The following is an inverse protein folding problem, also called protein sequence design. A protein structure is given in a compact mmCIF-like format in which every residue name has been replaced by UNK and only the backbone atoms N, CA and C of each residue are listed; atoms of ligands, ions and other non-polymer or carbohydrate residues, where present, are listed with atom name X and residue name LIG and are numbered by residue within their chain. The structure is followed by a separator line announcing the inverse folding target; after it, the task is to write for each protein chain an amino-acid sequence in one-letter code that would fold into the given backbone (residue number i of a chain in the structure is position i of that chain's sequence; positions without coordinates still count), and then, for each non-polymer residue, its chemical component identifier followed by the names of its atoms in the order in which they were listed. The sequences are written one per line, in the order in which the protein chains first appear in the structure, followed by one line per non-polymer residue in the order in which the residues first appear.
data_IF_106430555357
#
_entry.id   IF_106430555357
#
_cell.length_a   1.000
_cell.length_b   1.000
_cell.length_c   1.000
_cell.angle_alpha   90.00
_cell.angle_beta   90.00
_cell.angle_gamma   90.00
#
_symmetry.space_group_name_H-M   'P 1'
#
loop_
_entity.id
_entity.type
_entity.pdbx_description
1 polymer ?
#
# COMPACT_ATOMS: atom_id res chain seq x y z
N UNK A 1 -73.01 10.84 10.07
CA UNK A 1 -71.32 11.22 9.55
C UNK A 1 -70.66 11.35 10.16
N UNK A 2 -69.56 10.63 10.13
CA UNK A 2 -68.23 10.89 10.36
C UNK A 2 -67.24 9.90 9.23
N UNK A 3 -66.47 10.80 8.34
CA UNK A 3 -65.42 10.09 7.61
C UNK A 3 -64.21 10.30 9.10
N UNK A 4 -63.70 8.99 8.29
CA UNK A 4 -61.68 8.78 8.89
C UNK A 4 -61.40 7.79 7.64
N UNK A 5 -60.34 7.11 6.85
CA UNK A 5 -59.32 7.97 6.27
C UNK A 5 -58.02 7.65 7.03
N UNK A 6 -57.59 6.30 6.82
CA UNK A 6 -56.21 6.35 7.38
C UNK A 6 -55.61 4.76 6.44
N UNK A 7 -55.23 5.40 5.39
CA UNK A 7 -53.84 5.90 5.14
C UNK A 7 -52.82 4.47 4.57
N UNK A 8 -52.44 4.38 3.62
CA UNK A 8 -51.65 3.11 3.51
C UNK A 8 -50.11 3.59 3.85
N UNK A 9 -49.50 2.41 4.42
CA UNK A 9 -48.21 2.41 4.14
C UNK A 9 -47.27 1.17 3.55
N UNK A 10 -47.43 1.58 2.65
CA UNK A 10 -46.01 0.52 1.83
C UNK A 10 -44.83 1.01 2.13
N UNK A 11 -44.45 -0.48 2.56
CA UNK A 11 -42.99 -0.50 3.10
C UNK A 11 -42.15 -0.50 2.23
N UNK A 12 -41.38 0.41 1.21
CA UNK A 12 -40.94 0.13 -0.03
C UNK A 12 -39.36 -0.34 0.77
N UNK A 13 -38.96 -1.87 0.83
CA UNK A 13 -37.69 -2.01 1.47
C UNK A 13 -36.33 -1.17 0.23
N UNK A 14 -35.50 -0.36 0.56
CA UNK A 14 -34.76 -0.45 -0.47
C UNK A 14 -33.87 -0.76 -0.03
N UNK A 15 -33.57 -2.02 -0.84
CA UNK A 15 -32.07 -2.69 -0.53
C UNK A 15 -31.16 -2.39 -1.15
N UNK A 16 -30.44 -0.83 -0.53
CA UNK A 16 -29.43 -0.04 -0.72
C UNK A 16 -28.30 -1.53 -1.19
N UNK A 17 -28.06 -1.92 -2.39
CA UNK A 17 -27.14 -2.83 -2.71
C UNK A 17 -25.70 -2.32 -2.49
N UNK A 18 -24.95 -2.12 -1.69
CA UNK A 18 -23.49 -1.20 -1.74
C UNK A 18 -23.08 -2.40 -2.60
N UNK A 19 -22.66 -1.85 -3.87
CA UNK A 19 -21.68 -2.92 -5.00
C UNK A 19 -19.98 -2.57 -4.64
N UNK A 20 -19.58 -3.28 -3.59
CA UNK A 20 -18.21 -3.31 -3.51
C UNK A 20 -17.19 -3.27 -4.88
N UNK A 21 -17.21 -2.31 -5.24
CA UNK A 21 -16.26 -1.97 -6.49
C UNK A 21 -15.11 -3.06 -5.99
N UNK A 22 -14.80 -4.45 -6.53
CA UNK A 22 -13.42 -4.77 -6.73
C UNK A 22 -12.84 -4.36 -7.63
N UNK A 23 -11.61 -3.76 -6.79
CA UNK A 23 -10.64 -3.37 -8.07
C UNK A 23 -10.22 -4.39 -8.37
N UNK A 24 -9.56 -4.84 -9.62
CA UNK A 24 -8.63 -6.00 -9.80
C UNK A 24 -7.23 -5.72 -10.08
N UNK A 25 -6.32 -6.21 -9.04
CA UNK A 25 -5.12 -5.78 -9.66
C UNK A 25 -4.49 -6.20 -10.96
N UNK A 26 -3.41 -5.31 -11.78
CA UNK A 26 -2.69 -5.56 -13.15
C UNK A 26 -2.55 -7.09 -13.01
N UNK A 27 -1.68 -7.32 -12.40
CA UNK A 27 -1.08 -8.51 -11.94
C UNK A 27 -0.87 -9.11 -10.14
N UNK A 28 -1.23 -10.01 -10.48
CA UNK A 28 -1.82 -11.32 -9.30
C UNK A 28 -0.22 -11.87 -8.98
N UNK A 29 0.20 -12.18 -7.59
CA UNK A 29 1.14 -12.92 -7.40
C UNK A 29 0.63 -13.94 -6.57
N UNK A 30 0.42 -15.31 -6.48
CA UNK A 30 -0.41 -16.00 -5.95
C UNK A 30 0.56 -16.80 -4.90
N UNK A 31 -0.05 -17.62 -4.05
CA UNK A 31 0.59 -18.25 -3.03
C UNK A 31 1.66 -19.10 -3.06
N UNK A 32 2.20 -19.43 -4.13
CA UNK A 32 2.90 -20.13 -5.29
C UNK A 32 4.02 -19.26 -5.71
N UNK A 33 4.06 -17.82 -5.56
CA UNK A 33 4.61 -16.93 -6.54
C UNK A 33 4.56 -17.60 -7.92
N UNK A 34 3.25 -17.90 -8.60
CA UNK A 34 2.84 -17.49 -9.97
C UNK A 34 2.17 -16.27 -10.35
N UNK A 35 3.04 -15.89 -11.60
CA UNK A 35 2.15 -14.53 -11.91
C UNK A 35 1.45 -14.74 -12.95
N UNK A 36 0.55 -14.31 -12.43
CA UNK A 36 -0.93 -14.16 -13.48
C UNK A 36 -1.52 -12.45 -13.77
N UNK A 37 -1.60 -12.46 -15.08
CA UNK A 37 -1.96 -10.98 -15.68
C UNK A 37 -3.24 -10.93 -16.08
N UNK A 38 -3.66 -9.76 -15.00
CA UNK A 38 -5.31 -9.73 -15.19
C UNK A 38 -5.41 -8.61 -16.73
N UNK A 39 -5.07 -8.25 -17.72
CA UNK A 39 -4.51 -7.70 -18.90
C UNK A 39 -5.67 -8.80 -19.75
N UNK A 40 -6.78 -7.79 -19.96
CA UNK A 40 -7.53 -8.19 -21.61
C UNK A 40 -6.48 -7.72 -23.26
N UNK A 41 -5.95 -8.37 -23.95
CA UNK A 41 -5.41 -8.59 -24.95
C UNK A 41 -4.76 -7.42 -25.29
N UNK A 42 -3.67 -7.62 -25.68
CA UNK A 42 -2.75 -6.58 -26.80
C UNK A 42 -2.64 -7.52 -27.50
N UNK A 43 -2.96 -6.94 -29.01
CA UNK A 43 -3.10 -7.38 -29.72
C UNK A 43 -1.48 -7.47 -30.55
N UNK A 44 -0.90 -8.81 -30.47
CA UNK A 44 0.41 -8.65 -31.06
C UNK A 44 0.91 -8.31 -32.30
N UNK A 45 -0.10 -7.87 -33.10
CA UNK A 45 -0.19 -8.08 -34.60
C UNK A 45 -0.73 -6.25 -34.93
N UNK A 46 0.67 -5.31 -35.41
CA UNK A 46 -0.23 -4.04 -36.14
C UNK A 46 -0.47 -2.90 -34.86
N UNK A 47 1.03 -2.50 -34.80
CA UNK A 47 1.06 -1.11 -34.73
C UNK A 47 0.07 0.01 -35.30
N UNK A 48 -1.47 0.13 -34.60
CA UNK A 48 -2.34 0.94 -34.28
C UNK A 48 -3.31 1.06 -32.66
N UNK A 49 -3.48 2.47 -32.32
CA UNK A 49 -3.79 2.89 -31.15
C UNK A 49 -5.31 2.36 -31.22
N UNK A 50 -5.95 1.69 -29.81
CA UNK A 50 -7.45 1.68 -30.08
C UNK A 50 -7.31 3.05 -28.79
N UNK A 51 -8.21 4.19 -29.60
CA UNK A 51 -8.91 4.50 -28.38
C UNK A 51 -9.97 4.10 -27.02
N UNK A 52 -10.13 4.28 -26.14
CA UNK A 52 -11.39 4.97 -25.36
C UNK A 52 -12.03 3.68 -24.82
N UNK A 53 -12.39 3.67 -23.50
CA UNK A 53 -13.58 3.53 -23.15
C UNK A 53 -13.24 1.83 -22.15
N UNK A 54 -13.45 1.93 -21.28
CA UNK A 54 -13.65 0.70 -20.22
C UNK A 54 -13.06 -0.65 -20.23
N UNK A 55 -11.95 -0.64 -19.49
CA UNK A 55 -11.57 -1.98 -18.77
C UNK A 55 -11.94 -3.11 -18.08
N UNK A 56 -13.05 -3.86 -18.90
CA UNK A 56 -13.49 -4.92 -18.32
C UNK A 56 -12.29 -5.81 -17.81
N UNK A 57 -12.76 -6.58 -16.81
CA UNK A 57 -11.51 -7.68 -16.78
C UNK A 57 -11.91 -9.33 -16.87
N UNK A 58 -11.48 -9.70 -17.61
CA UNK A 58 -11.93 -11.08 -18.28
C UNK A 58 -10.50 -11.78 -17.84
N UNK A 59 -10.08 -12.57 -16.82
CA UNK A 59 -8.25 -13.15 -16.86
C UNK A 59 -7.94 -13.84 -17.62
N UNK A 60 -7.08 -13.83 -17.91
CA UNK A 60 -6.10 -14.91 -19.30
C UNK A 60 -4.82 -14.41 -19.22
N UNK A 61 -4.17 -16.13 -18.94
CA UNK A 61 -2.47 -15.94 -19.08
C UNK A 61 -1.99 -16.40 -17.38
N UNK A 62 -2.01 -17.27 -17.16
CA UNK A 62 -1.21 -17.99 -15.66
C UNK A 62 0.19 -18.67 -16.85
N UNK A 63 1.06 -17.94 -16.82
CA UNK A 63 2.63 -17.87 -16.87
C UNK A 63 3.56 -18.44 -15.42
N UNK A 64 3.43 -19.63 -15.91
CA UNK A 64 4.40 -20.58 -14.76
C UNK A 64 5.95 -19.34 -14.32
N UNK A 65 5.83 -19.06 -13.45
CA UNK A 65 6.91 -18.30 -13.01
C UNK A 65 8.32 -18.88 -13.05
N UNK A 66 9.48 -18.21 -13.72
CA UNK A 66 10.34 -18.94 -13.54
C UNK A 66 11.34 -18.30 -12.25
N UNK A 67 12.53 -18.84 -11.85
CA UNK A 67 12.75 -18.94 -10.99
C UNK A 67 13.83 -17.58 -10.55
N UNK A 68 13.82 -16.92 -11.19
CA UNK A 68 14.60 -15.91 -11.33
C UNK A 68 13.52 -14.10 -12.19
N UNK A 69 12.27 -14.45 -12.08
CA UNK A 69 11.41 -13.56 -12.38
C UNK A 69 11.42 -12.29 -11.21
N UNK A 70 11.39 -11.02 -12.28
CA UNK A 70 11.35 -9.92 -10.80
C UNK A 70 10.15 -9.72 -11.77
N UNK A 71 9.12 -8.63 -10.87
CA UNK A 71 8.35 -7.47 -10.74
C UNK A 71 8.74 -6.59 -10.42
N UNK A 72 9.29 -5.28 -11.37
CA UNK A 72 9.55 -3.99 -10.92
C UNK A 72 8.30 -2.90 -11.02
N UNK A 73 8.27 -1.79 -10.25
CA UNK A 73 7.47 -0.63 -10.87
C UNK A 73 8.93 0.77 -10.38
N UNK A 74 8.93 1.63 -11.44
CA UNK A 74 9.52 2.15 -12.18
C UNK A 74 8.90 3.63 -12.62
N UNK A 75 9.57 4.80 -11.95
CA UNK A 75 9.01 6.28 -12.72
C UNK A 75 9.98 7.19 -13.13
N UNK A 76 9.96 7.30 -14.55
CA UNK A 76 10.91 7.76 -15.45
C UNK A 76 10.73 9.37 -14.96
N UNK A 77 11.67 10.13 -15.88
CA UNK A 77 11.99 11.50 -15.17
C UNK A 77 10.51 12.44 -16.05
N UNK A 78 10.23 11.81 -16.45
CA UNK A 78 8.55 12.38 -17.30
C UNK A 78 7.51 11.87 -16.41
N UNK A 79 7.55 11.26 -15.42
CA UNK A 79 6.90 10.88 -14.47
C UNK A 79 5.95 9.70 -14.91
N UNK A 80 6.59 8.99 -15.99
CA UNK A 80 5.32 7.66 -16.68
C UNK A 80 5.78 6.62 -15.58
N UNK A 81 4.99 6.04 -15.39
CA UNK A 81 5.16 4.63 -15.00
C UNK A 81 5.21 3.30 -15.36
N UNK A 82 5.93 2.67 -14.77
CA UNK A 82 5.99 1.53 -15.95
C UNK A 82 5.80 -0.22 -14.73
N UNK A 83 5.34 -1.23 -15.48
CA UNK A 83 5.33 -2.38 -14.54
C UNK A 83 5.57 -3.06 -15.59
N UNK A 84 7.13 -3.60 -14.96
CA UNK A 84 8.00 -4.78 -15.98
C UNK A 84 7.79 -6.10 -15.17
N UNK A 85 8.08 -7.10 -16.02
CA UNK A 85 8.44 -8.28 -15.31
C UNK A 85 9.58 -8.99 -16.13
N UNK A 86 10.25 -9.05 -15.92
CA UNK A 86 11.56 -9.70 -16.36
C UNK A 86 11.93 -10.98 -15.97
N UNK A 87 11.91 -12.21 -16.90
CA UNK A 87 12.49 -13.63 -16.66
C UNK A 87 13.04 -14.22 -17.55
N UNK A 88 13.85 -15.60 -17.71
CA UNK A 88 15.15 -16.07 -18.51
C UNK A 88 14.45 -15.96 -19.38
N UNK A 89 13.05 -16.23 -20.16
CA UNK A 89 12.21 -16.26 -21.21
C UNK A 89 11.67 -15.08 -21.75
N UNK A 90 12.19 -14.00 -21.05
CA UNK A 90 11.93 -12.55 -21.40
C UNK A 90 11.74 -12.01 -20.38
N UNK A 91 11.33 -10.38 -21.21
CA UNK A 91 10.49 -9.42 -20.26
C UNK A 91 9.46 -9.15 -21.07
N UNK A 92 8.40 -8.64 -20.25
CA UNK A 92 7.29 -7.91 -20.42
C UNK A 92 7.39 -6.88 -19.73
N UNK A 93 6.55 -5.10 -20.51
CA UNK A 93 6.66 -3.85 -19.86
C UNK A 93 5.09 -3.89 -20.19
N UNK A 94 4.51 -2.55 -19.20
CA UNK A 94 3.72 -2.22 -19.68
C UNK A 94 3.11 -0.75 -19.18
N UNK A 95 2.74 0.07 -19.99
CA UNK A 95 2.48 1.69 -19.02
C UNK A 95 1.49 1.56 -18.76
N UNK A 96 1.26 2.11 -17.30
CA UNK A 96 0.66 2.04 -16.10
C UNK A 96 0.34 3.18 -15.56
N UNK A 97 0.30 4.75 -16.31
CA UNK A 97 0.37 5.68 -15.68
C UNK A 97 -0.76 6.34 -15.56
N UNK A 98 -1.61 5.55 -16.37
CA UNK A 98 -3.47 6.17 -16.83
C UNK A 98 -3.81 4.99 -14.99
N UNK A 99 -3.52 4.61 -14.64
CA UNK A 99 -3.83 3.48 -13.54
C UNK A 99 -3.75 3.83 -12.47
N UNK A 100 -4.64 4.34 -11.89
CA UNK A 100 -4.81 5.21 -10.45
C UNK A 100 -5.18 4.05 -9.37
N UNK A 101 -4.93 2.70 -9.49
CA UNK A 101 -5.26 1.66 -8.50
C UNK A 101 -4.18 0.49 -8.48
N UNK A 102 -3.98 -0.40 -7.84
CA UNK A 102 -3.82 -1.22 -7.27
C UNK A 102 -3.13 -2.00 -8.45
N UNK A 103 -1.75 -2.36 -8.53
CA UNK A 103 -1.09 -2.62 -9.41
C UNK A 103 -0.47 -3.97 -9.40
N UNK A 104 -0.35 -4.33 -8.22
CA UNK A 104 0.57 -5.88 -8.12
C UNK A 104 -0.34 -6.18 -6.71
N UNK A 105 -1.07 -7.67 -6.60
CA UNK A 105 -1.29 -8.07 -5.55
C UNK A 105 -0.50 -8.80 -5.40
N UNK A 106 0.14 -9.34 -4.07
CA UNK A 106 0.41 -10.38 -3.57
C UNK A 106 -0.87 -11.13 -2.47
N UNK A 107 -0.92 -12.40 -2.78
CA UNK A 107 -1.17 -13.43 -2.31
C UNK A 107 -0.88 -13.20 -0.93
N UNK A 108 -1.44 -13.92 0.06
CA UNK A 108 -1.22 -14.58 1.61
C UNK A 108 -0.69 -15.79 1.14
N UNK A 109 0.52 -15.78 2.19
CA UNK A 109 1.12 -17.45 2.45
C UNK A 109 2.26 -17.26 3.42
N UNK A 110 3.14 -18.25 4.11
CA UNK A 110 3.59 -18.56 5.23
C UNK A 110 4.74 -17.30 5.61
N UNK A 111 5.43 -16.64 4.52
CA UNK A 111 6.23 -16.03 4.57
C UNK A 111 5.79 -14.08 4.15
N UNK A 112 4.39 -14.30 3.92
CA UNK A 112 3.80 -12.71 3.69
C UNK A 112 2.16 -12.41 3.88
N UNK A 113 1.90 -11.35 3.97
CA UNK A 113 0.78 -11.58 4.17
C UNK A 113 0.16 -10.81 3.49
N UNK A 114 -1.03 -10.90 2.88
CA UNK A 114 -1.66 -9.91 1.58
C UNK A 114 -1.58 -8.81 1.50
N UNK A 115 -1.21 -8.45 0.41
CA UNK A 115 -0.41 -6.38 0.20
C UNK A 115 -0.64 -6.14 -0.86
N UNK A 116 -1.28 -4.98 -1.27
CA UNK A 116 -1.20 -4.24 -2.78
C UNK A 116 -0.57 -3.35 -2.93
N UNK A 117 0.23 -3.46 -3.85
CA UNK A 117 1.47 -2.75 -4.87
C UNK A 117 0.37 -1.34 -6.03
N UNK A 118 0.63 -0.44 -5.22
CA UNK A 118 0.29 0.78 -6.42
C UNK A 118 0.55 2.25 -6.33
N UNK A 119 0.05 2.95 -6.92
CA UNK A 119 0.39 4.55 -7.26
C UNK A 119 -0.46 5.08 -6.80
N UNK A 120 -0.29 5.87 -5.84
CA UNK A 120 -1.18 6.97 -5.14
C UNK A 120 -0.83 8.36 -4.87
N UNK A 121 -1.44 9.23 -6.08
CA UNK A 121 -0.96 10.94 -6.86
C UNK A 121 0.61 10.38 -6.93
N UNK A 122 1.61 10.88 -6.33
CA UNK A 122 2.98 10.91 -7.39
C UNK A 122 3.81 9.74 -6.46
N UNK A 123 3.51 9.29 -5.70
CA UNK A 123 4.18 8.08 -5.17
C UNK A 123 3.92 6.60 -5.20
N UNK A 124 4.56 5.68 -5.07
CA UNK A 124 3.96 3.95 -5.02
C UNK A 124 3.66 3.95 -3.72
N UNK A 125 2.46 3.17 -3.47
CA UNK A 125 1.78 2.63 -2.05
C UNK A 125 1.76 1.35 -1.87
N UNK A 126 2.10 1.22 -0.98
CA UNK A 126 1.85 -0.37 -0.48
C UNK A 126 1.08 -0.49 0.88
N UNK A 127 0.28 -1.60 0.34
CA UNK A 127 -0.99 -1.53 1.40
C UNK A 127 -1.28 -2.50 1.87
N UNK A 128 -1.30 -2.74 3.53
CA UNK A 128 -1.21 -4.01 3.87
C UNK A 128 -2.56 -4.13 5.11
N UNK A 129 -3.20 -4.54 5.30
CA UNK A 129 -4.17 -4.39 6.38
C UNK A 129 -5.00 -2.78 6.91
N UNK A 130 -4.61 -2.27 5.44
CA UNK A 130 -5.61 -1.03 6.00
C UNK A 130 -3.90 0.24 6.35
N UNK A 131 -2.90 -0.36 5.85
CA UNK A 131 -1.76 0.47 6.80
C UNK A 131 -0.93 0.90 5.36
N UNK A 132 -1.27 2.08 4.73
CA UNK A 132 -0.77 2.62 3.42
C UNK A 132 0.87 2.89 3.91
N UNK A 133 1.94 2.38 3.09
CA UNK A 133 3.37 2.77 3.23
C UNK A 133 3.36 3.61 1.83
N UNK A 134 3.73 4.76 1.63
CA UNK A 134 4.28 5.85 0.34
C UNK A 134 5.46 5.81 0.44
N UNK A 135 6.32 5.55 -0.72
CA UNK A 135 7.72 5.91 -1.43
C UNK A 135 7.82 6.52 -3.07
N UNK A 136 8.77 7.59 -2.75
CA UNK A 136 9.23 7.89 -4.18
C UNK A 136 10.25 7.05 -4.64
N UNK A 137 10.39 5.87 -4.21
CA UNK A 137 11.66 5.04 -4.57
C UNK A 137 11.18 3.84 -5.97
N UNK A 138 11.59 3.41 -7.20
CA UNK A 138 10.95 2.50 -7.84
C UNK A 138 11.25 1.35 -6.38
N UNK A 139 10.61 0.56 -6.92
CA UNK A 139 10.42 -1.02 -5.92
C UNK A 139 9.93 -2.40 -7.34
N UNK A 140 11.01 -2.79 -6.77
CA UNK A 140 10.82 -4.31 -7.09
C UNK A 140 10.29 -5.53 -6.26
N UNK A 141 9.45 -6.71 -6.54
CA UNK A 141 9.43 -7.97 -6.21
C UNK A 141 9.61 -8.72 -6.75
N UNK A 142 10.29 -9.97 -5.94
CA UNK A 142 10.53 -11.49 -5.69
C UNK A 142 9.60 -12.36 -5.61
N UNK A 143 8.82 -12.76 -7.20
CA UNK A 143 7.44 -13.70 -6.72
C UNK A 143 7.75 -15.01 -6.04
N UNK A 144 8.62 -15.02 -6.09
CA UNK A 144 9.17 -17.25 -5.14
C UNK A 144 9.18 -16.28 -4.14
N UNK A 145 10.31 -15.46 -3.71
CA UNK A 145 10.79 -14.98 -1.96
C UNK A 145 9.52 -14.25 -1.15
N UNK A 146 8.68 -13.36 -1.89
CA UNK A 146 8.00 -12.43 -1.66
C UNK A 146 8.73 -10.91 -1.45
N UNK A 147 9.95 -11.09 -1.60
CA UNK A 147 10.99 -10.14 -1.21
C UNK A 147 10.45 -8.83 -2.06
N UNK A 148 10.60 -7.79 -1.16
CA UNK A 148 10.49 -6.26 -1.87
C UNK A 148 11.76 -5.75 -1.57
N UNK A 149 12.27 -5.21 -2.80
CA UNK A 149 13.81 -4.22 -3.04
C UNK A 149 13.00 -2.94 -3.06
N UNK A 150 13.87 -1.65 -2.63
CA UNK A 150 13.28 -0.35 -3.15
C UNK A 150 15.34 0.23 -3.80
N UNK A 151 14.94 0.87 -4.52
CA UNK A 151 16.13 1.55 -5.21
C UNK A 151 16.15 2.93 -4.59
N UNK A 152 17.19 2.56 -3.46
CA UNK A 152 17.89 4.32 -3.29
C UNK A 152 18.26 5.03 -3.85
N UNK A 153 19.00 5.82 -3.54
CA UNK A 153 20.23 6.53 -3.83
C UNK A 153 21.28 5.96 -3.30
N UNK A 154 21.40 5.39 -2.31
CA UNK A 154 22.06 4.81 -1.63
C UNK A 154 23.09 3.41 -2.15
N UNK A 155 21.73 2.42 -3.62
CA UNK A 155 21.62 1.59 -3.42
C UNK A 155 20.65 0.63 -3.21
N UNK A 156 20.46 -0.56 -3.92
CA UNK A 156 19.19 -1.24 -3.29
C UNK A 156 19.29 -1.58 -1.85
N UNK A 157 17.75 -1.68 -1.28
CA UNK A 157 18.08 -2.08 0.18
C UNK A 157 16.14 -2.35 0.29
N UNK A 158 16.47 -4.26 0.71
CA UNK A 158 15.46 -4.53 1.31
C UNK A 158 14.63 -4.15 2.52
N UNK A 159 13.16 -4.34 1.88
CA UNK A 159 11.60 -3.74 3.10
C UNK A 159 11.65 -5.24 3.58
N UNK A 160 12.81 -5.39 4.96
CA UNK A 160 12.43 -6.93 5.67
C UNK A 160 11.03 -6.67 6.65
N UNK A 161 10.63 -4.85 6.85
CA UNK A 161 9.48 -5.24 7.83
C UNK A 161 8.27 -4.56 6.61
N UNK A 162 7.35 -4.83 7.04
CA UNK A 162 6.32 -4.26 6.12
C UNK A 162 5.40 -3.28 6.54
N UNK A 163 4.63 -2.68 5.80
CA UNK A 163 3.71 -1.35 6.39
C UNK A 163 3.02 -1.73 7.70
N UNK A 164 2.07 -2.73 7.87
CA UNK A 164 1.39 -2.59 8.88
C UNK A 164 2.34 -3.34 10.04
N UNK A 165 3.30 -4.28 10.23
CA UNK A 165 4.44 -4.33 11.26
C UNK A 165 4.87 -3.09 11.69
N UNK A 166 5.66 -2.51 10.95
CA UNK A 166 5.78 -0.73 10.87
C UNK A 166 5.21 -0.19 11.92
N UNK A 167 3.99 -0.35 11.67
CA UNK A 167 2.26 0.60 12.08
C UNK A 167 2.52 -0.18 13.60
N UNK A 168 2.43 -1.57 13.76
CA UNK A 168 2.53 -2.14 14.82
C UNK A 168 3.38 -2.06 15.83
N UNK A 169 5.12 -2.60 15.49
CA UNK A 169 6.11 -1.59 16.10
C UNK A 169 5.99 -0.39 16.37
N UNK A 170 5.64 0.91 16.16
CA UNK A 170 5.93 1.95 16.50
C UNK A 170 4.57 1.88 17.53
N UNK A 171 3.54 1.33 17.64
CA UNK A 171 2.54 2.04 19.02
C UNK A 171 2.88 0.88 19.97
N UNK A 172 4.06 -0.02 19.44
CA UNK A 172 4.16 -0.76 20.44
C UNK A 172 5.40 -0.13 21.37
N UNK A 173 5.88 0.54 20.53
CA UNK A 173 7.44 1.66 21.30
C UNK A 173 6.38 2.79 22.03
N UNK A 174 5.37 2.92 22.50
CA UNK A 174 4.98 3.93 22.91
C UNK A 174 4.79 5.81 23.28
N UNK A 175 5.76 5.59 22.14
CA UNK A 175 6.08 7.31 21.30
C UNK A 175 4.94 7.68 21.10
N UNK A 176 3.91 7.15 20.71
CA UNK A 176 2.94 7.11 20.13
C UNK A 176 1.62 6.64 20.36
N UNK A 177 0.37 6.55 20.37
CA UNK A 177 -0.55 5.91 20.54
C UNK A 177 -2.20 5.80 19.64
N UNK A 178 -1.42 6.86 18.59
CA UNK A 178 -2.74 6.86 17.18
C UNK A 178 -1.84 7.50 15.98
N UNK A 179 -1.91 6.17 14.99
CA UNK A 179 -1.29 7.10 13.57
C UNK A 179 -1.86 7.95 12.93
N UNK A 180 -1.95 8.87 12.13
CA UNK A 180 -2.58 9.99 11.49
C UNK A 180 -2.89 9.43 10.20
N UNK A 181 -4.38 8.67 9.67
CA UNK A 181 -4.45 8.98 8.37
C UNK A 181 -4.03 7.39 8.39
N UNK A 182 -3.79 6.68 9.04
CA UNK A 182 -3.22 4.56 8.99
C UNK A 182 -2.00 5.00 7.43
N UNK A 183 -1.17 6.17 7.47
CA UNK A 183 -0.29 6.47 6.43
C UNK A 183 1.32 6.26 7.06
N UNK A 184 2.28 5.86 6.70
CA UNK A 184 3.23 5.26 7.04
C UNK A 184 4.16 6.29 5.38
N UNK A 185 5.55 6.96 5.89
CA UNK A 185 6.14 7.18 4.21
C UNK A 185 7.12 6.37 4.37
N UNK A 186 8.00 6.30 3.50
CA UNK A 186 9.14 5.22 3.20
C UNK A 186 9.91 6.64 3.07
N UNK A 187 11.37 6.98 3.86
CA UNK A 187 12.27 7.69 3.48
C UNK A 187 14.14 7.21 3.39
N UNK A 188 14.88 7.83 2.94
CA UNK A 188 16.34 7.60 2.89
C UNK A 188 16.89 8.66 3.88
N UNK A 189 17.46 7.88 4.96
CA UNK A 189 18.21 9.09 5.67
C UNK A 189 19.27 8.81 6.36
N UNK A 190 20.16 9.35 6.39
CA UNK A 190 22.02 8.61 7.16
C UNK A 190 21.83 7.30 6.47
N UNK A 191 21.71 6.83 4.96
CA UNK A 191 21.72 6.26 3.89
C UNK A 191 20.93 4.66 4.37
N UNK A 192 20.23 4.96 5.29
CA UNK A 192 19.26 3.80 5.95
C UNK A 192 17.80 4.06 5.72
N UNK A 193 17.32 3.03 4.73
CA UNK A 193 15.77 2.97 4.61
C UNK A 193 15.32 2.84 6.03
N UNK A 194 14.56 4.00 6.13
CA UNK A 194 13.11 4.08 7.20
C UNK A 194 11.87 4.32 6.51
N UNK A 195 11.20 4.31 7.55
CA UNK A 195 9.72 4.18 8.00
C UNK A 195 9.81 5.82 8.49
N UNK A 196 8.92 6.57 8.43
CA UNK A 196 8.55 7.82 8.78
C UNK A 196 7.14 7.91 9.27
N UNK A 197 6.73 7.63 10.86
CA UNK A 197 5.12 7.37 11.25
C UNK A 197 5.18 8.97 11.58
N UNK A 198 3.91 9.62 11.34
CA UNK A 198 3.34 10.02 12.19
C UNK A 198 1.71 9.64 12.86
N UNK A 199 1.88 10.02 13.99
CA UNK A 199 1.22 10.47 15.01
C UNK A 199 0.76 10.88 15.80
N UNK A 200 0.29 11.23 16.79
CA UNK A 200 -0.39 11.19 18.08
C UNK A 200 -0.02 10.51 19.14
N UNK A 201 0.47 11.34 20.59
CA UNK A 201 0.70 10.46 21.72
C UNK A 201 -1.15 11.28 22.61
N UNK A 202 -2.16 10.76 22.74
CA UNK A 202 -2.85 11.04 23.21
C UNK A 202 -2.88 10.64 24.74
N UNK A 203 -3.47 11.53 25.51
CA UNK A 203 -3.28 11.36 27.05
C UNK A 203 -4.56 11.97 28.13
N UNK A 204 -4.83 11.33 28.65
CA UNK A 204 -6.22 11.98 29.43
C UNK A 204 -5.13 12.61 31.12
N UNK A 205 -5.63 13.95 30.89
CA UNK A 205 -5.26 14.52 32.09
C UNK A 205 -6.26 14.90 33.49
N UNK A 206 -5.94 13.75 33.87
CA UNK A 206 -7.31 13.48 34.95
C UNK A 206 -8.18 13.51 34.89
N UNK A 207 -8.40 12.56 34.07
CA UNK A 207 -9.91 11.81 32.95
C UNK A 207 -10.68 13.48 33.18
N UNK A 208 -10.39 14.23 33.33
CA UNK A 208 -11.20 15.85 32.38
C UNK A 208 -10.77 15.80 30.70
N UNK A 209 -9.85 15.93 30.55
CA UNK A 209 -9.73 16.56 29.26
C UNK A 209 -8.10 15.86 28.60
N UNK A 210 -8.65 15.11 27.41
CA UNK A 210 -7.84 14.55 26.88
C UNK A 210 -6.51 15.81 25.76
N UNK A 211 -5.96 15.73 25.82
CA UNK A 211 -4.60 16.26 25.09
C UNK A 211 -3.92 15.20 24.14
N UNK A 212 -3.19 15.75 23.43
CA UNK A 212 -2.70 15.51 21.91
C UNK A 212 -1.64 16.26 21.96
N UNK A 213 -0.36 15.37 21.84
CA UNK A 213 0.75 15.81 21.43
C UNK A 213 1.30 15.16 19.73
N UNK A 214 1.54 16.01 18.79
CA UNK A 214 2.14 15.62 17.41
C UNK A 214 3.57 14.70 17.88
N UNK A 215 3.65 13.42 17.30
CA UNK A 215 4.60 12.67 17.62
C UNK A 215 5.51 12.48 16.27
N UNK A 216 6.47 12.44 15.84
CA UNK A 216 6.74 11.78 14.56
C UNK A 216 8.53 10.52 15.17
N UNK A 217 7.34 9.07 14.49
CA UNK A 217 9.02 7.85 14.93
C UNK A 217 9.24 7.99 13.60
N UNK A 218 10.82 7.43 13.51
CA UNK A 218 11.57 6.72 12.78
C UNK A 218 11.73 5.50 12.77
N UNK A 219 11.73 4.58 12.22
CA UNK A 219 12.12 3.32 12.41
C UNK A 219 12.68 2.36 11.35
N UNK A 220 13.80 1.23 11.59
CA UNK A 220 14.35 1.06 10.26
C UNK A 220 13.79 -0.32 9.83
N UNK A 221 13.65 -0.20 8.13
CA UNK A 221 12.87 -0.85 7.44
C UNK A 221 13.19 -2.36 7.34
N UNK A 222 14.66 -2.43 8.00
CA UNK A 222 15.51 -3.76 8.02
C UNK A 222 14.84 -4.16 9.49
N UNK A 223 15.30 -3.84 10.48
CA UNK A 223 15.06 -4.11 12.11
C UNK A 223 14.30 -3.90 12.71
N UNK A 224 13.17 -2.48 12.33
CA UNK A 224 12.18 -2.10 12.95
C UNK A 224 12.18 -1.49 14.22
N UNK A 225 13.75 -1.03 14.15
CA UNK A 225 14.71 -0.76 15.50
C UNK A 225 13.62 0.81 15.43
N UNK A 226 13.80 2.13 16.60
CA UNK A 226 13.48 2.97 16.98
C UNK A 226 14.65 3.84 16.56
N UNK A 227 14.78 4.44 15.27
CA UNK A 227 16.00 5.13 15.18
C UNK A 227 15.97 6.55 15.75
N UNK A 228 14.67 7.16 15.47
CA UNK A 228 14.95 8.90 16.15
C UNK A 228 13.10 8.95 16.27
N UNK A 229 13.43 9.87 17.41
CA UNK A 229 11.99 10.25 17.76
C UNK A 229 12.15 11.44 17.75
N UNK A 230 10.77 12.44 16.94
CA UNK A 230 10.87 14.21 16.81
C UNK A 230 9.10 13.77 17.50
N UNK A 231 9.69 15.03 18.52
CA UNK A 231 8.76 15.47 19.24
C UNK A 231 8.72 17.03 20.07
N UNK A 232 7.59 17.33 20.52
CA UNK A 232 8.12 18.68 21.46
C UNK A 232 9.06 18.85 22.92
N UNK A 233 9.96 19.38 22.94
CA UNK A 233 10.82 19.30 23.79
C UNK A 233 10.16 19.05 25.39
N UNK A 234 9.08 19.31 25.59
CA UNK A 234 8.54 19.50 26.54
C UNK A 234 8.51 18.31 27.61
N UNK A 235 7.63 17.12 26.27
CA UNK A 235 7.12 16.25 26.25
C UNK A 235 8.10 15.21 27.08
N UNK A 236 9.26 15.52 25.72
CA UNK A 236 10.37 14.39 26.28
C UNK A 236 11.18 14.45 27.50
N UNK A 237 10.67 15.86 28.40
CA UNK A 237 11.00 16.14 29.65
C UNK A 237 10.08 15.47 30.69
N UNK A 238 8.63 15.51 30.63
CA UNK A 238 7.76 15.57 31.57
C UNK A 238 6.54 14.17 31.01
N UNK A 239 6.82 13.75 30.01
CA UNK A 239 5.86 12.62 29.08
C UNK A 239 5.98 11.12 30.13
N UNK A 240 7.56 10.90 30.77
CA UNK A 240 7.15 9.53 31.75
C UNK A 240 6.21 10.14 32.67
N UNK A 241 5.94 11.31 33.03
CA UNK A 241 4.46 11.48 34.08
C UNK A 241 3.48 11.16 33.48
N UNK A 242 2.78 11.24 32.28
CA UNK A 242 1.92 10.78 31.35
C UNK A 242 1.79 9.82 30.43
N UNK A 243 2.65 8.84 31.17
CA UNK A 243 2.56 6.93 30.59
C UNK A 243 1.06 6.43 31.04
#
# INVERSE_FOLDING_TARGET
MSKTLISGLLVASFILTYTNSVSASILVIDSEGEITWNVLSFDSSNLSIPQSSSIEVKGLAKGKTDANSVVSLEKDSGGKISLTVASDNGERKLDVSDVKEELIELEERPSVQKMTIGVYENSFSLVQKGIKALTEFPLSVNPKTAKIVLETPTGEKYLSILPYEAAEMTLRTKWLNKIIGSQVKIIEENRELQYQVFGERVFNLLNIYEYSVPVEVRLSTSTGEVLSVKAPIWYKVVGFLLT
#
